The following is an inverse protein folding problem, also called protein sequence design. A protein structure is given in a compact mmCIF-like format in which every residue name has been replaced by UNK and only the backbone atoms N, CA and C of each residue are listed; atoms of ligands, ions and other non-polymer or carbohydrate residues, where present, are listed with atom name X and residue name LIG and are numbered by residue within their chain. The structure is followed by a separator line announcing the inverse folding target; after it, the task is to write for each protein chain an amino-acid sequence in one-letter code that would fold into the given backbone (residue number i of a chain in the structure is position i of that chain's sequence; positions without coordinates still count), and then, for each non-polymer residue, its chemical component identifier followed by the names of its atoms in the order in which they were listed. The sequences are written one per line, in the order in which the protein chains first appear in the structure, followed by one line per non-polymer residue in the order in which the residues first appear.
data_IF_071373402495
#
_entry.id   IF_071373402495
#
_cell.length_a   1.000
_cell.length_b   1.000
_cell.length_c   1.000
_cell.angle_alpha   90.00
_cell.angle_beta   90.00
_cell.angle_gamma   90.00
#
_symmetry.space_group_name_H-M   'P 1'
#
loop_
_entity.id
_entity.type
_entity.pdbx_description
1 polymer ?
#
# COMPACT_ATOMS: atom_id res chain seq x y z
N UNK A 1 -26.83 -52.66 -58.82
CA UNK A 1 -25.62 -51.72 -58.15
C UNK A 1 -25.73 -51.62 -56.80
N UNK A 2 -25.01 -51.19 -56.22
CA UNK A 2 -25.06 -51.62 -54.65
C UNK A 2 -24.19 -49.69 -54.68
N UNK A 3 -24.93 -48.90 -54.33
CA UNK A 3 -24.18 -47.59 -53.68
C UNK A 3 -23.93 -47.72 -52.41
N UNK A 4 -23.18 -47.72 -51.54
CA UNK A 4 -22.57 -47.83 -50.39
C UNK A 4 -22.36 -46.53 -50.40
N UNK A 5 -22.95 -45.88 -49.69
CA UNK A 5 -22.91 -44.25 -48.92
C UNK A 5 -21.93 -44.28 -47.47
N UNK A 6 -20.55 -44.28 -47.22
CA UNK A 6 -19.61 -44.56 -46.59
C UNK A 6 -20.09 -43.12 -45.58
N UNK A 7 -20.27 -42.60 -44.71
CA UNK A 7 -20.78 -41.19 -43.86
C UNK A 7 -19.78 -41.46 -43.05
N UNK A 8 -18.49 -40.48 -42.91
CA UNK A 8 -17.79 -40.20 -42.44
C UNK A 8 -17.67 -39.73 -41.05
N UNK A 9 -18.28 -39.83 -40.35
CA UNK A 9 -18.52 -38.64 -38.76
C UNK A 9 -16.71 -38.18 -38.61
N UNK A 10 -16.04 -37.12 -39.15
CA UNK A 10 -15.32 -35.74 -38.94
C UNK A 10 -15.52 -35.98 -37.15
N UNK A 11 -14.41 -36.72 -36.39
CA UNK A 11 -14.50 -36.25 -34.96
C UNK A 11 -14.03 -35.07 -34.36
N UNK A 12 -14.49 -34.33 -33.99
CA UNK A 12 -13.97 -32.89 -33.61
C UNK A 12 -12.71 -32.63 -32.88
N UNK A 13 -12.08 -31.86 -33.27
CA UNK A 13 -10.99 -31.45 -33.06
C UNK A 13 -10.72 -31.68 -30.93
N UNK A 14 -9.95 -32.03 -31.01
CA UNK A 14 -9.14 -32.54 -29.31
C UNK A 14 -9.82 -31.24 -28.40
N UNK A 15 -10.45 -31.95 -27.57
CA UNK A 15 -10.89 -31.21 -26.10
C UNK A 15 -9.80 -32.31 -25.39
N UNK A 16 -9.13 -31.24 -25.34
CA UNK A 16 -7.78 -31.32 -23.75
C UNK A 16 -8.98 -31.43 -22.97
N UNK A 17 -8.92 -33.19 -22.10
CA UNK A 17 -8.79 -33.24 -20.98
C UNK A 17 -8.69 -32.38 -19.87
N UNK A 18 -10.44 -31.52 -19.03
CA UNK A 18 -9.93 -30.82 -17.92
C UNK A 18 -9.18 -31.35 -17.15
N UNK A 19 -8.24 -30.54 -16.88
CA UNK A 19 -6.75 -30.46 -16.24
C UNK A 19 -7.41 -30.19 -14.52
N UNK A 20 -7.24 -31.46 -13.96
CA UNK A 20 -7.90 -31.33 -12.32
C UNK A 20 -6.82 -30.51 -11.37
N UNK A 21 -6.37 -29.87 -11.23
CA UNK A 21 -5.53 -29.08 -10.34
C UNK A 21 -6.14 -29.11 -8.96
N UNK A 22 -5.56 -29.31 -8.18
CA UNK A 22 -5.62 -29.61 -6.48
C UNK A 22 -5.25 -28.34 -6.25
N UNK A 23 -6.24 -27.58 -6.02
CA UNK A 23 -5.26 -25.97 -5.51
C UNK A 23 -5.28 -26.42 -3.55
N UNK A 24 -4.77 -26.31 -3.07
CA UNK A 24 -3.73 -26.18 -1.87
C UNK A 24 -4.56 -24.85 -1.02
N UNK A 25 -4.99 -24.52 0.14
CA UNK A 25 -5.59 -23.35 1.26
C UNK A 25 -4.28 -22.31 0.77
N UNK A 26 -3.05 -22.81 0.70
CA UNK A 26 -1.73 -22.00 1.14
C UNK A 26 -2.11 -21.10 -0.21
N UNK A 27 -2.45 -21.82 -1.28
CA UNK A 27 -2.45 -20.77 -2.79
C UNK A 27 -3.81 -20.12 -2.50
N UNK A 28 -4.53 -20.35 -2.20
CA UNK A 28 -5.67 -19.82 -1.84
C UNK A 28 -5.35 -18.41 -1.50
N UNK A 29 -4.44 -18.25 0.05
CA UNK A 29 -4.29 -17.97 1.06
C UNK A 29 -3.12 -16.68 -0.04
N UNK A 30 -2.53 -17.49 -0.19
CA UNK A 30 -1.30 -16.54 -0.71
C UNK A 30 -2.22 -15.55 -2.08
N UNK A 31 -3.14 -16.02 -2.92
CA UNK A 31 -4.01 -15.24 -3.52
C UNK A 31 -4.79 -14.21 -3.45
N UNK A 32 -5.09 -14.55 -2.41
CA UNK A 32 -6.08 -13.96 -1.38
C UNK A 32 -5.45 -12.56 -1.28
N UNK A 33 -4.37 -12.88 -0.28
CA UNK A 33 -3.25 -11.78 -0.31
C UNK A 33 -2.84 -10.77 -1.03
N UNK A 34 -2.29 -11.33 -2.36
CA UNK A 34 -2.24 -10.72 -3.32
C UNK A 34 -3.29 -9.51 -3.73
N UNK A 35 -4.87 -10.31 -3.69
CA UNK A 35 -5.86 -9.42 -4.29
C UNK A 35 -6.22 -8.19 -3.19
N UNK A 36 -6.01 -8.54 -1.90
CA UNK A 36 -5.93 -7.77 -0.59
C UNK A 36 -5.05 -5.95 -0.83
N UNK A 37 -3.46 -6.84 -1.01
CA UNK A 37 -2.53 -5.80 -1.57
C UNK A 37 -3.15 -5.31 -2.89
N UNK A 38 -3.52 -5.28 -3.36
CA UNK A 38 -3.85 -4.76 -4.93
C UNK A 38 -4.28 -3.87 -4.96
N UNK A 39 -5.78 -3.90 -4.33
CA UNK A 39 -7.02 -3.17 -3.41
C UNK A 39 -6.42 -1.73 -2.86
N UNK A 40 -5.86 -2.46 -1.37
CA UNK A 40 -5.06 -1.32 -0.91
C UNK A 40 -4.46 -0.52 -1.68
N UNK A 41 -3.58 -0.81 -2.95
CA UNK A 41 -2.94 0.39 -3.64
C UNK A 41 -3.58 1.25 -4.13
N UNK A 42 -4.62 0.71 -4.89
CA UNK A 42 -5.57 0.92 -6.06
C UNK A 42 -6.67 2.35 -5.46
N UNK A 43 -7.24 1.12 -4.18
CA UNK A 43 -7.91 2.75 -2.99
C UNK A 43 -7.15 3.84 -3.05
N UNK A 44 -6.11 3.58 -2.34
CA UNK A 44 -5.25 4.79 -1.77
C UNK A 44 -5.18 5.54 -2.84
N UNK A 45 -4.49 5.02 -4.07
CA UNK A 45 -4.17 6.13 -5.73
C UNK A 45 -5.58 6.91 -5.79
N UNK A 46 -6.36 6.35 -6.48
CA UNK A 46 -7.85 6.74 -6.26
C UNK A 46 -8.68 7.54 -5.54
N UNK A 47 -8.62 7.30 -3.89
CA UNK A 47 -8.65 8.22 -3.07
C UNK A 47 -7.65 9.65 -2.87
N UNK A 48 -6.75 9.80 -3.52
CA UNK A 48 -5.57 11.05 -3.43
C UNK A 48 -6.27 12.05 -4.90
N UNK A 49 -6.58 13.10 -4.15
CA UNK A 49 -6.68 13.88 -4.80
C UNK A 49 -6.23 14.33 -6.00
N UNK A 50 -6.28 15.23 -7.04
CA UNK A 50 -5.55 15.10 -8.32
C UNK A 50 -5.41 14.06 -8.83
N UNK A 51 -4.61 12.90 -8.66
CA UNK A 51 -4.98 11.42 -9.56
C UNK A 51 -6.27 11.04 -10.43
N UNK A 52 -6.38 10.43 -11.70
CA UNK A 52 -6.60 9.68 -12.34
C UNK A 52 -7.16 8.16 -11.82
N UNK A 53 -8.68 8.37 -11.76
CA UNK A 53 -8.93 7.21 -10.76
C UNK A 53 -8.96 5.45 -11.70
N UNK A 54 -7.51 4.87 -11.53
CA UNK A 54 -7.23 3.49 -11.57
C UNK A 54 -8.28 2.72 -11.66
N UNK A 55 -8.76 1.91 -12.77
CA UNK A 55 -9.76 0.82 -12.89
C UNK A 55 -8.73 -0.50 -12.35
N UNK A 56 -9.68 -1.45 -11.67
CA UNK A 56 -9.43 -2.83 -11.79
C UNK A 56 -10.71 -3.73 -11.97
N UNK A 57 -10.55 -4.90 -12.28
CA UNK A 57 -11.81 -5.10 -12.58
C UNK A 57 -12.50 -6.62 -11.60
N UNK A 58 -11.33 -6.35 -10.51
CA UNK A 58 -11.97 -7.05 -9.52
C UNK A 58 -12.34 -5.98 -8.06
N UNK A 59 -12.40 -4.99 -8.11
CA UNK A 59 -12.49 -4.09 -7.55
C UNK A 59 -13.59 -4.02 -6.65
N UNK A 60 -14.87 -3.83 -7.37
CA UNK A 60 -16.23 -3.73 -7.06
C UNK A 60 -16.30 -5.30 -5.89
N UNK A 61 -16.30 -6.39 -6.32
CA UNK A 61 -15.89 -7.39 -5.44
C UNK A 61 -15.48 -7.34 -4.28
N UNK A 62 -14.00 -6.80 -4.55
CA UNK A 62 -13.06 -6.72 -3.24
C UNK A 62 -13.52 -6.08 -2.17
N UNK A 63 -13.74 -4.59 -3.07
CA UNK A 63 -14.21 -3.66 -1.76
C UNK A 63 -15.68 -3.85 -1.44
N UNK A 64 -16.58 -4.38 -1.92
CA UNK A 64 -17.76 -5.12 -0.96
C UNK A 64 -17.09 -5.80 -0.01
N UNK A 65 -16.26 -6.89 -0.13
CA UNK A 65 -15.61 -7.53 1.14
C UNK A 65 -15.16 -7.36 2.31
N UNK A 66 -14.41 -5.90 1.99
CA UNK A 66 -13.14 -5.33 2.47
C UNK A 66 -13.36 -4.00 3.04
N UNK A 67 -14.18 -2.73 2.15
CA UNK A 67 -14.82 -1.59 2.66
C UNK A 67 -15.20 -1.73 4.13
N UNK A 68 -15.82 -2.29 5.06
CA UNK A 68 -16.00 -1.87 6.02
C UNK A 68 -14.65 -2.19 6.90
N UNK A 69 -13.52 -3.05 6.89
CA UNK A 69 -12.65 -3.04 7.49
C UNK A 69 -12.04 -2.12 8.34
N UNK A 70 -11.79 -2.12 9.66
CA UNK A 70 -10.78 -0.99 9.68
C UNK A 70 -9.32 -0.89 9.25
N UNK A 71 -8.97 -2.02 8.99
CA UNK A 71 -8.06 -2.23 8.73
C UNK A 71 -7.79 -1.28 7.16
N UNK A 72 -8.44 -1.18 6.65
CA UNK A 72 -8.44 -0.42 4.94
C UNK A 72 -9.43 1.27 5.36
N UNK A 73 -10.23 1.23 6.11
CA UNK A 73 -10.37 2.86 6.63
C UNK A 73 -10.60 2.62 7.97
N UNK A 74 -9.28 3.39 8.68
CA UNK A 74 -9.26 4.02 9.61
C UNK A 74 -10.28 4.87 10.70
N UNK A 75 -10.15 4.36 12.01
CA UNK A 75 -11.32 5.15 12.86
C UNK A 75 -11.37 6.38 12.84
N UNK A 76 -9.72 6.90 12.70
CA UNK A 76 -9.51 8.10 13.09
C UNK A 76 -8.69 8.63 12.12
N UNK A 77 -8.17 9.83 11.58
CA UNK A 77 -7.40 10.06 10.33
C UNK A 77 -6.53 11.07 10.97
N UNK A 78 -5.43 10.81 12.15
CA UNK A 78 -4.50 12.31 12.39
C UNK A 78 -3.54 12.93 11.15
N UNK A 79 -4.15 14.33 10.69
CA UNK A 79 -3.42 14.78 9.65
C UNK A 79 -2.39 15.82 10.08
N UNK A 80 -1.12 15.20 9.74
CA UNK A 80 -0.18 16.17 10.41
C UNK A 80 0.20 17.21 10.03
N UNK A 81 -0.62 17.80 8.66
CA UNK A 81 -0.45 18.90 7.61
C UNK A 81 -0.94 20.03 8.31
N UNK A 82 -1.65 19.89 9.51
CA UNK A 82 -2.44 20.67 10.44
C UNK A 82 -2.00 20.54 12.21
N UNK A 83 -0.92 21.31 12.27
CA UNK A 83 -0.94 21.09 14.04
C UNK A 83 -2.33 21.23 14.39
N UNK A 84 -1.92 21.03 15.92
CA UNK A 84 -3.03 21.87 16.90
C UNK A 84 -4.04 22.61 16.82
N UNK A 85 -5.26 22.92 16.32
CA UNK A 85 -5.69 23.79 15.93
C UNK A 85 -7.02 23.56 17.05
N UNK A 86 -7.54 24.60 18.18
CA UNK A 86 -7.88 24.73 19.08
C UNK A 86 -9.03 25.42 18.61
N UNK A 87 -10.69 24.45 18.57
CA UNK A 87 -11.57 25.00 18.09
C UNK A 87 -12.35 25.39 18.87
N UNK A 88 -11.86 27.10 19.68
CA UNK A 88 -12.68 28.05 19.90
C UNK A 88 -14.32 28.37 19.22
N UNK A 89 -15.54 27.82 19.99
CA UNK A 89 -16.38 27.28 18.60
C UNK A 89 -17.05 29.36 18.31
N UNK A 90 -17.28 29.23 17.40
CA UNK A 90 -18.10 30.43 16.73
C UNK A 90 -18.01 30.41 15.13
N UNK A 91 -19.66 30.89 14.85
CA UNK A 91 -20.27 31.16 13.88
C UNK A 91 -19.60 31.31 11.87
N UNK A 92 -19.74 30.70 11.28
CA UNK A 92 -18.97 30.39 9.95
C UNK A 92 -19.01 31.76 9.42
N UNK A 93 -18.11 31.58 8.15
CA UNK A 93 -18.07 32.45 6.54
C UNK A 93 -17.23 31.47 6.29
N UNK A 94 -17.94 30.93 4.66
CA UNK A 94 -16.88 30.57 3.84
C UNK A 94 -15.89 31.58 3.67
N UNK A 95 -14.46 31.63 3.31
CA UNK A 95 -13.49 32.22 2.34
C UNK A 95 -13.08 31.88 1.44
N UNK A 96 -12.93 31.56 0.18
CA UNK A 96 -11.78 31.10 -1.14
C UNK A 96 -10.48 31.50 -0.88
N UNK A 97 -9.46 31.28 -0.47
CA UNK A 97 -8.24 31.63 0.07
C UNK A 97 -7.00 30.66 -1.34
N UNK A 98 -7.57 31.42 -2.36
CA UNK A 98 -6.67 31.40 -3.32
C UNK A 98 -5.18 31.16 -3.14
N UNK A 99 -4.70 30.12 -3.02
CA UNK A 99 -3.30 30.26 -2.95
C UNK A 99 -2.56 29.43 -4.30
N UNK A 100 -1.65 30.47 -4.99
CA UNK A 100 -0.97 29.31 -5.76
C UNK A 100 0.07 28.12 -5.81
N UNK A 101 -1.01 27.45 -6.18
CA UNK A 101 0.16 26.06 -6.38
C UNK A 101 1.44 25.88 -7.29
N UNK A 102 2.18 26.40 -6.92
CA UNK A 102 3.60 26.07 -7.59
C UNK A 102 3.71 24.40 -7.95
N UNK A 103 3.17 24.32 -9.08
CA UNK A 103 3.18 22.48 -9.67
C UNK A 103 5.08 22.62 -9.85
N UNK A 104 5.61 21.56 -9.06
CA UNK A 104 6.62 20.88 -9.12
C UNK A 104 6.80 20.64 -11.01
N UNK A 105 6.85 20.78 -12.17
CA UNK A 105 7.31 20.21 -13.40
C UNK A 105 7.59 19.07 -13.81
N UNK A 106 6.74 18.29 -14.12
CA UNK A 106 7.12 16.60 -14.46
C UNK A 106 8.95 16.49 -15.13
N UNK A 107 9.88 17.25 -14.88
CA UNK A 107 11.12 16.73 -14.87
C UNK A 107 12.40 16.40 -14.20
N UNK A 108 11.86 15.63 -12.90
CA UNK A 108 13.22 15.10 -12.09
C UNK A 108 12.80 13.89 -10.98
N UNK A 109 12.25 12.97 -12.01
CA UNK A 109 13.03 11.50 -11.25
C UNK A 109 13.87 11.24 -10.63
N UNK A 110 15.40 11.81 -10.49
CA UNK A 110 16.44 11.22 -10.53
C UNK A 110 16.52 12.17 -8.84
N UNK A 111 16.38 13.42 -8.97
CA UNK A 111 16.56 14.09 -7.79
C UNK A 111 15.38 13.56 -6.90
N UNK A 112 14.28 13.27 -7.01
CA UNK A 112 13.42 12.85 -6.29
C UNK A 112 14.14 11.13 -5.12
N UNK A 113 14.74 10.57 -5.71
CA UNK A 113 15.21 9.06 -5.43
C UNK A 113 16.16 9.44 -4.32
N UNK A 114 17.19 10.70 -4.61
CA UNK A 114 18.35 10.84 -3.67
C UNK A 114 17.86 12.00 -2.07
N UNK A 115 16.50 12.27 -2.59
CA UNK A 115 16.11 12.96 -1.64
C UNK A 115 15.43 11.99 -0.67
N UNK A 116 14.94 10.96 -0.97
CA UNK A 116 13.75 10.28 -0.12
C UNK A 116 15.16 9.00 0.45
N UNK A 117 15.79 8.62 -0.03
CA UNK A 117 17.12 8.07 0.18
C UNK A 117 17.91 8.92 1.11
N UNK A 118 18.63 9.80 1.11
CA UNK A 118 19.00 10.77 2.62
C UNK A 118 18.46 11.50 3.34
N UNK A 119 16.96 11.15 3.37
CA UNK A 119 16.12 11.12 4.18
C UNK A 119 15.93 9.79 5.42
N UNK A 120 16.01 9.15 4.33
CA UNK A 120 16.16 7.24 5.04
C UNK A 120 17.13 7.09 6.08
N UNK A 121 18.63 7.86 5.21
CA UNK A 121 19.70 7.26 6.05
C UNK A 121 20.11 8.35 7.30
N UNK A 122 19.53 9.66 6.90
CA UNK A 122 19.41 10.53 8.23
C UNK A 122 18.82 9.64 9.77
N UNK A 123 17.51 8.75 8.78
CA UNK A 123 16.75 8.57 9.76
C UNK A 123 17.57 6.95 10.68
N UNK A 124 17.93 6.51 9.78
CA UNK A 124 19.01 5.36 10.23
C UNK A 124 20.41 6.06 11.37
N UNK A 125 20.73 6.89 10.87
CA UNK A 125 22.06 7.63 11.53
C UNK A 125 21.47 7.93 12.90
N UNK A 126 20.33 8.77 13.04
CA UNK A 126 19.74 9.17 14.20
C UNK A 126 19.48 7.81 15.39
N UNK A 127 18.70 6.54 14.98
CA UNK A 127 18.46 5.63 15.73
C UNK A 127 20.27 4.85 16.06
N UNK A 128 21.09 4.90 15.29
CA UNK A 128 22.15 3.93 15.69
C UNK A 128 23.16 5.32 16.65
N UNK A 129 22.71 6.71 16.58
CA UNK A 129 23.65 7.22 17.64
C UNK A 129 22.87 7.42 18.57
N UNK A 130 21.22 6.96 18.36
CA UNK A 130 20.32 6.94 19.96
C UNK A 130 20.81 5.46 20.93
N UNK A 131 20.88 4.43 20.07
CA UNK A 131 21.69 3.23 20.43
C UNK A 131 22.71 3.73 21.17
N UNK A 132 23.99 4.03 20.57
CA UNK A 132 25.22 4.48 20.93
C UNK A 132 25.04 5.47 22.31
N UNK A 133 24.46 6.34 22.28
CA UNK A 133 24.09 7.48 23.71
C UNK A 133 23.88 6.67 24.59
N UNK A 134 22.92 5.19 24.14
CA UNK A 134 22.59 4.57 25.37
C UNK A 134 23.51 3.47 26.15
N UNK A 135 24.41 3.18 25.20
CA UNK A 135 25.30 2.59 25.66
C UNK A 135 26.45 3.28 26.22
N UNK A 136 26.25 4.09 25.75
CA UNK A 136 27.95 4.66 26.64
C UNK A 136 27.04 5.81 28.00
N UNK A 137 25.90 5.69 28.11
CA UNK A 137 25.28 5.32 29.83
C UNK A 137 25.12 4.40 30.35
N UNK A 138 24.75 3.55 29.88
CA UNK A 138 24.91 1.79 30.39
C UNK A 138 26.34 1.87 30.82
N UNK A 139 27.44 2.02 30.27
CA UNK A 139 28.95 1.87 30.46
C UNK A 139 29.14 2.77 31.72
N UNK A 140 28.43 4.48 31.57
CA UNK A 140 28.93 5.03 32.64
C UNK A 140 28.41 4.54 33.76
N UNK A 141 27.28 3.86 33.96
CA UNK A 141 26.60 3.66 35.37
C UNK A 141 27.65 2.43 35.59
N UNK A 142 27.87 1.25 34.68
CA UNK A 142 28.24 0.30 34.96
C UNK A 142 29.73 0.67 35.87
N UNK A 143 30.56 1.84 35.14
CA UNK A 143 31.65 2.10 35.95
C UNK A 143 31.64 2.58 37.14
N UNK A 144 30.35 3.39 37.46
CA UNK A 144 30.01 4.34 38.84
C UNK A 144 30.06 3.08 39.55
N UNK A 145 29.49 1.66 39.33
CA UNK A 145 29.05 0.76 40.27
C UNK A 145 30.00 0.17 40.58
N UNK A 146 31.07 0.07 39.56
CA UNK A 146 32.48 -1.13 39.86
C UNK A 146 33.23 -0.13 41.07
N UNK A 147 33.37 1.43 40.71
CA UNK A 147 34.24 2.08 41.59
C UNK A 147 33.99 2.53 42.44
N UNK A 148 32.69 1.86 43.78
CA UNK A 148 32.48 2.04 44.65
C UNK A 148 32.06 0.91 45.75
N UNK A 149 32.73 0.22 45.10
CA UNK A 149 33.44 -1.22 46.00
C UNK A 149 34.87 -1.13 46.36
#
# INVERSE_FOLDING_TARGET
MKMSLRVELKKPFGIRSPKVVSITWVQCDTKWKGLVRQYKVIKKHNDTSGNENKYWKFYSVINDIMHKKPEIQPVAVCSSSRGLQENESSDGYSTPSSTPSTTPTRSNIKGRKKITENAIERRHQERIERQDRFLSVLETIAANMTRRE
#
